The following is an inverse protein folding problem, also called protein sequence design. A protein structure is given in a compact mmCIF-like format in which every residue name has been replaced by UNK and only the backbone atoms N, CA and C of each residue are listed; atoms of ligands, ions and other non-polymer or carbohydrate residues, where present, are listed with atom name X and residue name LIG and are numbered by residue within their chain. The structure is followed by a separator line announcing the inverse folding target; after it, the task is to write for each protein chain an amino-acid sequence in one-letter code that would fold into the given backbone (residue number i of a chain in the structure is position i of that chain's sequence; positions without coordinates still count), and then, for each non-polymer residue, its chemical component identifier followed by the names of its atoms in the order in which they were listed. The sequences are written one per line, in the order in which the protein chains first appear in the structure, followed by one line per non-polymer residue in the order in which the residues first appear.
data_IF_979488134039
#
_entry.id   IF_979488134039
#
_cell.length_a   1.000
_cell.length_b   1.000
_cell.length_c   1.000
_cell.angle_alpha   90.00
_cell.angle_beta   90.00
_cell.angle_gamma   90.00
#
_symmetry.space_group_name_H-M   'P 1'
#
loop_
_entity.id
_entity.type
_entity.pdbx_description
1 polymer ?
#
# COMPACT_ATOMS: atom_id res chain seq x y z
N UNK A 1 14.91 -27.58 -35.36
CA UNK A 1 14.34 -27.08 -34.12
C UNK A 1 14.07 -26.15 -33.75
N UNK A 2 12.77 -25.49 -33.88
CA UNK A 2 12.41 -24.40 -33.27
C UNK A 2 12.62 -24.52 -31.13
N UNK A 3 13.30 -23.41 -30.89
CA UNK A 3 13.80 -23.54 -29.47
C UNK A 3 11.69 -23.05 -29.08
N UNK A 4 10.89 -23.82 -28.47
CA UNK A 4 9.71 -23.56 -28.29
C UNK A 4 10.13 -22.32 -27.10
N UNK A 5 9.54 -21.24 -27.17
CA UNK A 5 9.60 -20.18 -26.33
C UNK A 5 9.25 -20.32 -25.13
N UNK A 6 9.62 -20.77 -24.21
CA UNK A 6 9.06 -20.78 -22.83
C UNK A 6 8.05 -19.00 -22.59
N UNK A 7 6.42 -19.66 -22.45
CA UNK A 7 5.95 -17.72 -22.02
C UNK A 7 6.89 -17.27 -20.68
N UNK A 8 7.06 -15.77 -20.87
CA UNK A 8 7.58 -15.29 -20.15
C UNK A 8 6.45 -15.35 -18.77
N UNK A 9 6.49 -15.77 -17.63
CA UNK A 9 5.66 -15.56 -17.37
C UNK A 9 5.47 -14.27 -17.04
N UNK A 10 4.10 -13.96 -16.83
CA UNK A 10 3.65 -12.77 -16.08
C UNK A 10 3.59 -12.73 -15.24
N UNK A 11 4.07 -11.69 -14.33
CA UNK A 11 4.08 -11.28 -13.10
C UNK A 11 3.09 -10.99 -11.91
N UNK A 12 2.48 -10.18 -13.25
CA UNK A 12 1.08 -9.56 -12.85
C UNK A 12 -0.28 -10.91 -12.37
N UNK A 13 0.04 -11.68 -13.63
CA UNK A 13 -0.83 -12.88 -12.99
C UNK A 13 -0.51 -13.32 -11.93
N UNK A 14 0.79 -14.23 -11.88
CA UNK A 14 1.48 -14.66 -10.54
C UNK A 14 1.00 -14.18 -9.35
N UNK A 15 1.41 -12.51 -8.92
CA UNK A 15 0.63 -11.85 -7.92
C UNK A 15 -0.67 -11.85 -7.67
N UNK A 16 -1.42 -11.29 -8.70
CA UNK A 16 -2.98 -11.83 -8.83
C UNK A 16 -3.23 -12.74 -8.13
N UNK A 17 -3.14 -13.67 -8.84
CA UNK A 17 -3.40 -15.32 -8.38
C UNK A 17 -2.66 -15.98 -7.00
N UNK A 18 -1.46 -15.18 -6.40
CA UNK A 18 -1.28 -15.62 -5.33
C UNK A 18 -2.21 -15.19 -4.09
N UNK A 19 -2.84 -13.52 -4.33
CA UNK A 19 -3.39 -12.97 -3.25
C UNK A 19 -4.76 -13.71 -3.66
N UNK A 20 -5.62 -14.41 -4.62
CA UNK A 20 -6.91 -14.78 -4.70
C UNK A 20 -6.79 -15.58 -3.43
N UNK A 21 -5.41 -16.86 -4.02
CA UNK A 21 -5.44 -17.73 -3.18
C UNK A 21 -5.46 -17.97 -1.67
N UNK A 22 -4.74 -16.47 -1.47
CA UNK A 22 -4.69 -16.05 0.27
C UNK A 22 -5.83 -16.00 0.49
N UNK A 23 -6.51 -14.90 -0.10
CA UNK A 23 -8.35 -14.77 0.81
C UNK A 23 -9.04 -15.57 0.59
N UNK A 24 -8.92 -16.67 -0.55
CA UNK A 24 -9.78 -18.27 -0.23
C UNK A 24 -9.48 -18.88 0.65
N UNK A 25 -8.58 -18.85 1.23
CA UNK A 25 -7.95 -19.65 2.25
C UNK A 25 -8.67 -18.77 3.94
N UNK A 26 -9.15 -17.79 3.43
CA UNK A 26 -10.39 -16.79 4.52
C UNK A 26 -9.26 -16.00 5.44
N UNK A 27 -8.20 -16.05 4.93
CA UNK A 27 -6.95 -15.09 5.52
C UNK A 27 -7.03 -13.94 4.92
N UNK A 28 -6.37 -12.86 5.98
CA UNK A 28 -5.71 -11.30 5.31
C UNK A 28 -4.49 -10.78 5.75
N UNK A 29 -3.55 -11.60 5.41
CA UNK A 29 -2.42 -11.17 6.24
C UNK A 29 -2.16 -9.49 6.31
N UNK A 30 -3.00 -8.95 5.38
CA UNK A 30 -2.78 -7.29 5.65
C UNK A 30 -3.61 -6.52 6.70
N UNK A 31 -4.27 -6.98 7.32
CA UNK A 31 -5.06 -7.02 8.85
C UNK A 31 -4.69 -6.84 10.09
N UNK A 32 -3.92 -8.23 9.62
CA UNK A 32 -3.21 -8.80 11.14
C UNK A 32 -1.81 -7.31 11.81
N UNK A 33 -2.14 -7.40 13.11
CA UNK A 33 -1.07 -6.60 13.85
C UNK A 33 0.22 -6.26 13.03
N UNK A 34 0.93 -5.30 12.82
CA UNK A 34 1.86 -5.00 11.68
C UNK A 34 3.03 -5.10 13.27
N UNK A 35 2.87 -5.86 13.88
CA UNK A 35 3.93 -5.67 15.36
C UNK A 35 5.30 -7.11 14.74
N UNK A 36 5.56 -7.25 13.80
CA UNK A 36 6.28 -8.32 13.31
C UNK A 36 7.18 -7.66 12.28
N UNK A 37 8.73 -7.49 13.40
CA UNK A 37 9.62 -7.02 12.57
C UNK A 37 10.43 -5.72 12.48
N UNK A 38 10.11 -4.65 13.61
CA UNK A 38 10.71 -3.78 13.90
C UNK A 38 10.67 -2.66 13.00
N UNK A 39 9.85 -2.63 11.67
CA UNK A 39 9.14 -1.49 11.31
C UNK A 39 7.60 -2.08 9.98
N UNK A 40 7.03 -1.18 10.55
CA UNK A 40 6.13 -1.51 10.51
C UNK A 40 5.85 -1.40 8.22
N UNK A 41 7.32 -1.05 7.68
CA UNK A 41 6.95 -0.76 6.06
C UNK A 41 8.44 -1.57 5.35
N UNK A 42 8.11 -2.88 5.15
CA UNK A 42 9.17 -3.34 3.91
C UNK A 42 10.63 -2.37 3.84
N UNK A 43 11.37 -2.32 3.44
CA UNK A 43 12.33 -1.78 3.24
C UNK A 43 13.30 -1.94 2.01
N UNK A 44 14.13 -1.54 1.36
CA UNK A 44 15.24 -1.59 0.40
C UNK A 44 16.70 -1.93 1.12
N UNK A 45 17.69 -2.50 0.73
CA UNK A 45 18.96 -2.37 1.11
C UNK A 45 19.73 -0.88 1.47
N UNK A 46 19.02 0.03 1.32
CA UNK A 46 19.15 1.36 1.46
C UNK A 46 18.70 1.54 2.43
N UNK A 47 17.60 0.91 2.91
CA UNK A 47 16.52 1.54 4.22
C UNK A 47 15.47 2.51 3.34
N UNK A 48 15.26 2.94 2.38
CA UNK A 48 14.33 2.89 1.49
C UNK A 48 12.69 2.15 1.30
N UNK A 49 11.95 2.99 2.30
CA UNK A 49 10.68 2.24 2.14
C UNK A 49 10.33 2.12 0.93
N UNK A 50 9.74 0.78 0.45
CA UNK A 50 9.09 0.08 -0.55
C UNK A 50 7.33 0.83 -0.36
N UNK A 51 6.73 1.26 -1.77
CA UNK A 51 5.92 2.35 -1.92
C UNK A 51 4.84 1.02 -2.76
N UNK A 52 3.44 1.90 -2.85
CA UNK A 52 2.13 0.67 -3.73
C UNK A 52 1.59 -0.32 -3.57
N UNK A 53 1.79 -0.99 -4.41
CA UNK A 53 1.90 -2.66 -4.17
C UNK A 53 3.35 -3.22 -4.04
N UNK A 54 4.30 -2.77 -4.07
CA UNK A 54 5.66 -3.67 -3.65
C UNK A 54 5.67 -3.40 -1.58
N UNK A 55 4.79 -2.45 -1.30
CA UNK A 55 4.52 -2.23 0.22
C UNK A 55 3.65 -3.10 0.19
N UNK A 56 2.95 -3.11 -0.27
CA UNK A 56 1.53 -4.01 -0.15
C UNK A 56 1.62 -5.78 0.03
N UNK A 57 2.51 -6.09 -0.96
CA UNK A 57 3.10 -7.70 -1.13
C UNK A 57 4.01 -8.18 -0.33
N UNK A 58 5.21 -7.14 -0.06
CA UNK A 58 6.63 -7.62 0.92
C UNK A 58 5.55 -7.55 2.28
N UNK A 59 5.08 -6.98 2.75
CA UNK A 59 4.23 -6.59 3.58
C UNK A 59 3.11 -7.54 4.30
N UNK A 60 2.43 -8.30 3.05
CA UNK A 60 1.75 -9.14 3.12
C UNK A 60 2.98 -10.64 3.77
N UNK A 61 3.58 -10.56 2.74
CA UNK A 61 4.08 -11.92 2.75
C UNK A 61 5.24 -11.94 3.96
N UNK A 62 6.06 -11.27 4.82
CA UNK A 62 6.26 -10.51 5.90
C UNK A 62 5.73 -11.37 7.10
N UNK A 63 4.09 -10.66 7.04
CA UNK A 63 3.52 -11.29 8.48
C UNK A 63 3.07 -12.35 7.91
N UNK A 64 3.01 -13.11 6.63
CA UNK A 64 2.55 -14.87 6.35
C UNK A 64 3.99 -15.58 6.74
N UNK A 65 5.40 -15.24 6.76
CA UNK A 65 6.41 -15.67 6.62
C UNK A 65 6.36 -15.74 8.56
N UNK A 66 6.49 -14.74 9.06
CA UNK A 66 6.66 -14.42 10.33
C UNK A 66 8.28 -13.97 10.55
N UNK A 67 8.86 -12.90 9.55
CA UNK A 67 9.68 -12.83 8.95
C UNK A 67 10.02 -11.48 10.50
N UNK A 68 10.78 -11.20 11.01
CA UNK A 68 11.49 -10.24 11.67
C UNK A 68 12.32 -8.93 11.82
N UNK A 69 12.69 -8.96 10.43
CA UNK A 69 13.37 -8.24 9.61
C UNK A 69 12.41 -6.93 8.23
N UNK A 70 12.23 -6.11 8.54
CA UNK A 70 11.67 -5.43 7.15
C UNK A 70 12.58 -5.12 6.22
N UNK A 71 13.61 -5.91 6.09
CA UNK A 71 14.72 -5.49 4.95
C UNK A 71 14.58 -6.80 3.87
N UNK A 72 14.52 -6.35 2.54
CA UNK A 72 14.65 -7.17 1.37
C UNK A 72 15.39 -6.36 0.45
N UNK A 73 16.10 -7.83 -0.27
CA UNK A 73 17.34 -7.08 -1.22
C UNK A 73 17.13 -8.58 -2.34
N UNK A 74 17.92 -8.37 -2.88
CA UNK A 74 18.24 -9.44 -4.57
C UNK A 74 19.38 -9.86 -4.29
N UNK A 75 19.80 -10.82 -4.80
CA UNK A 75 20.97 -12.02 -4.73
C UNK A 75 22.21 -10.93 -4.49
N UNK A 76 22.42 -10.05 -5.92
CA UNK A 76 23.57 -9.18 -5.94
C UNK A 76 23.72 -8.29 -5.12
N UNK A 77 22.82 -7.82 -4.20
CA UNK A 77 22.94 -6.62 -3.65
C UNK A 77 23.20 -7.61 -2.12
N UNK A 78 22.97 -8.95 -1.79
CA UNK A 78 23.47 -9.92 -0.65
C UNK A 78 24.45 -10.18 -0.90
N UNK A 79 24.92 -10.44 -1.63
CA UNK A 79 26.46 -10.63 -2.44
C UNK A 79 27.09 -10.09 -2.46
N UNK A 80 27.02 -8.23 -2.43
CA UNK A 80 27.90 -7.08 -2.44
C UNK A 80 28.45 -7.05 -1.30
N UNK A 81 27.14 -7.42 0.16
CA UNK A 81 27.37 -7.62 1.29
C UNK A 81 27.92 -8.48 1.83
N UNK A 82 28.60 -9.53 0.72
CA UNK A 82 28.96 -10.80 1.34
C UNK A 82 28.37 -11.91 2.03
N UNK A 83 27.12 -11.50 2.36
CA UNK A 83 25.90 -12.33 2.37
C UNK A 83 25.54 -13.68 1.61
N UNK A 84 24.56 -14.19 2.13
CA UNK A 84 24.32 -15.25 1.22
C UNK A 84 23.00 -15.87 1.04
N UNK A 85 22.25 -15.94 0.39
CA UNK A 85 20.78 -16.39 0.62
C UNK A 85 20.96 -18.05 1.06
N UNK A 86 20.40 -18.52 1.97
CA UNK A 86 20.05 -19.90 2.51
C UNK A 86 19.56 -20.96 1.69
N UNK A 87 19.92 -22.19 1.51
CA UNK A 87 19.67 -22.79 0.67
C UNK A 87 18.49 -23.53 0.74
N UNK A 88 17.67 -23.74 -0.63
CA UNK A 88 15.90 -23.52 -0.19
C UNK A 88 15.04 -22.57 -0.24
N UNK A 89 15.53 -21.39 0.34
CA UNK A 89 14.52 -20.31 0.41
C UNK A 89 14.26 -19.81 -0.90
N UNK A 90 13.10 -19.32 -0.93
CA UNK A 90 11.91 -18.75 -2.01
C UNK A 90 12.17 -17.51 -2.01
N UNK A 91 12.21 -16.93 -3.23
CA UNK A 91 12.28 -15.33 -3.40
C UNK A 91 11.14 -14.71 -3.17
N UNK A 92 10.60 -13.58 -3.11
CA UNK A 92 9.31 -13.43 -3.80
C UNK A 92 9.65 -12.04 -4.50
N UNK A 93 8.50 -12.13 -5.67
CA UNK A 93 8.61 -11.40 -6.59
C UNK A 93 7.47 -9.64 -6.66
N UNK A 94 8.75 -8.49 -6.46
CA UNK A 94 8.36 -7.32 -6.51
C UNK A 94 8.35 -6.58 -7.79
N UNK A 95 7.84 -5.74 -8.44
CA UNK A 95 7.76 -4.98 -9.94
C UNK A 95 8.13 -3.91 -9.54
N UNK A 96 8.74 -3.19 -10.99
CA UNK A 96 8.90 -1.76 -11.15
C UNK A 96 8.70 -1.60 -12.50
N UNK A 97 8.02 -0.27 -12.66
CA UNK A 97 7.35 0.31 -13.54
C UNK A 97 8.59 1.56 -13.86
N UNK A 98 8.53 1.94 -15.07
CA UNK A 98 9.75 2.66 -15.52
C UNK A 98 9.32 3.39 -17.25
N UNK A 99 10.09 4.33 -17.43
CA UNK A 99 9.73 5.22 -19.00
C UNK A 99 11.09 5.42 -19.30
N UNK A 100 10.96 4.90 -20.64
CA UNK A 100 12.31 4.92 -21.16
C UNK A 100 11.84 5.85 -22.52
N UNK A 101 13.14 6.30 -22.84
CA UNK A 101 13.46 7.46 -24.14
C UNK A 101 13.92 6.17 -25.33
N UNK A 102 13.57 6.14 -26.54
CA UNK A 102 14.04 6.11 -27.55
C UNK A 102 14.72 6.55 -28.57
N UNK A 103 16.05 7.34 -27.89
CA UNK A 103 16.49 8.13 -29.18
C UNK A 103 16.79 7.34 -30.40
N UNK A 104 16.37 7.10 -31.88
CA UNK A 104 16.39 6.80 -32.60
C UNK A 104 17.87 6.50 -33.16
N UNK A 105 18.59 5.72 -33.10
CA UNK A 105 20.06 5.25 -34.21
C UNK A 105 20.08 5.73 -35.38
N UNK A 106 20.27 6.70 -36.05
CA UNK A 106 20.30 7.04 -36.80
C UNK A 106 20.81 6.25 -38.18
N UNK A 107 19.85 5.32 -38.34
CA UNK A 107 19.82 4.54 -40.09
C UNK A 107 20.27 5.37 -41.15
N UNK A 108 20.81 6.33 -41.41
CA UNK A 108 21.20 7.39 -42.63
C UNK A 108 20.38 6.94 -44.10
N UNK A 109 19.02 7.07 -44.19
CA UNK A 109 19.01 8.14 -45.52
C UNK A 109 18.11 9.41 -45.10
N UNK A 110 18.32 10.37 -45.57
CA UNK A 110 17.39 11.80 -45.67
C UNK A 110 16.83 11.42 -46.34
N UNK A 111 15.50 11.75 -46.15
CA UNK A 111 14.39 12.39 -46.50
C UNK A 111 13.06 12.86 -45.78
N UNK A 112 12.89 14.34 -45.56
CA UNK A 112 11.78 14.73 -45.31
C UNK A 112 10.50 14.55 -43.89
N UNK A 113 10.84 15.99 -42.98
CA UNK A 113 10.24 16.58 -42.77
C UNK A 113 9.15 15.64 -41.82
N UNK A 114 9.14 15.24 -40.72
CA UNK A 114 7.97 15.73 -39.91
C UNK A 114 8.78 15.67 -38.23
N UNK A 115 7.91 16.70 -37.41
CA UNK A 115 8.96 16.79 -35.80
C UNK A 115 8.57 15.45 -35.06
N UNK A 116 10.42 14.62 -34.78
CA UNK A 116 10.15 13.48 -34.25
C UNK A 116 10.09 13.45 -32.31
N UNK A 117 9.03 13.47 -32.15
CA UNK A 117 8.39 13.26 -31.01
C UNK A 117 9.22 12.41 -30.29
N UNK A 118 10.36 12.33 -29.60
CA UNK A 118 10.82 11.20 -28.88
C UNK A 118 9.67 9.93 -28.09
N UNK A 119 9.33 9.16 -29.00
CA UNK A 119 8.30 7.78 -27.95
C UNK A 119 8.60 7.62 -26.81
N UNK A 120 8.26 7.85 -25.94
CA UNK A 120 8.48 7.61 -24.38
C UNK A 120 7.78 6.15 -24.63
N UNK A 121 8.23 4.87 -24.09
CA UNK A 121 7.76 3.98 -23.95
C UNK A 121 7.80 3.44 -22.36
N UNK A 122 6.93 2.99 -21.72
CA UNK A 122 6.58 2.62 -20.18
C UNK A 122 7.05 0.74 -20.37
N UNK A 123 7.37 0.95 -19.48
CA UNK A 123 7.87 -1.08 -19.28
C UNK A 123 7.56 -1.16 -17.71
N UNK A 124 7.28 -3.17 -17.32
CA UNK A 124 7.24 -3.18 -16.31
C UNK A 124 8.45 -4.43 -16.43
N UNK A 125 9.11 -4.39 -14.97
CA UNK A 125 10.07 -4.85 -14.79
C UNK A 125 9.77 -6.18 -13.65
N UNK A 126 10.19 -6.85 -13.35
CA UNK A 126 10.20 -7.80 -12.08
C UNK A 126 11.43 -8.51 -11.93
N UNK A 127 11.53 -8.22 -10.13
CA UNK A 127 12.81 -8.38 -9.69
C UNK A 127 11.96 -9.40 -8.51
N UNK A 128 13.29 -10.00 -8.25
CA UNK A 128 13.53 -11.45 -6.91
C UNK A 128 13.80 -11.18 -6.14
N UNK A 129 13.20 -10.97 -5.04
CA UNK A 129 13.77 -10.49 -3.50
C UNK A 129 13.62 -11.10 -2.19
N UNK A 130 15.01 -11.19 -1.54
CA UNK A 130 14.78 -12.38 -0.34
C UNK A 130 14.78 -11.51 0.46
N UNK A 131 13.83 -11.39 1.94
CA UNK A 131 13.59 -11.04 3.25
C UNK A 131 15.34 -10.84 4.08
N UNK A 132 15.84 -10.46 4.70
CA UNK A 132 17.05 -10.65 5.59
C UNK A 132 16.83 -11.45 6.36
N UNK A 133 15.81 -11.77 7.14
CA UNK A 133 15.83 -13.64 7.47
C UNK A 133 16.07 -14.39 6.83
N UNK A 134 15.96 -14.31 5.19
CA UNK A 134 16.69 -15.73 4.51
C UNK A 134 17.90 -15.46 4.04
N UNK A 135 18.84 -14.71 4.75
CA UNK A 135 19.84 -14.44 4.39
C UNK A 135 20.62 -14.38 5.57
N UNK A 136 22.19 -15.57 5.36
CA UNK A 136 22.85 -15.83 6.28
C UNK A 136 23.80 -14.60 6.16
N UNK A 137 24.93 -14.20 7.20
CA UNK A 137 26.05 -13.30 6.98
C UNK A 137 25.35 -11.99 6.84
N UNK A 138 24.75 -11.54 7.02
CA UNK A 138 24.00 -9.68 7.00
C UNK A 138 24.69 -9.39 8.25
N UNK A 139 25.28 -7.91 8.20
CA UNK A 139 25.01 -7.17 9.36
C UNK A 139 23.95 -7.06 9.90
N UNK A 140 24.10 -7.31 11.61
CA UNK A 140 22.97 -7.12 12.87
C UNK A 140 21.71 -5.47 12.43
N UNK A 141 22.23 -4.76 11.85
CA UNK A 141 21.78 -3.53 11.09
C UNK A 141 20.51 -3.81 10.20
N UNK A 142 20.80 -5.23 9.48
CA UNK A 142 19.14 -5.72 8.59
C UNK A 142 18.20 -7.02 9.85
N UNK A 143 18.74 -6.75 11.01
CA UNK A 143 17.81 -7.44 12.38
C UNK A 143 17.60 -6.67 13.33
N UNK A 144 16.75 -5.82 13.45
CA UNK A 144 16.30 -4.73 14.12
C UNK A 144 15.46 -5.41 15.09
N UNK A 145 15.68 -5.18 16.21
CA UNK A 145 14.56 -5.76 17.22
C UNK A 145 13.56 -5.00 16.83
N UNK A 146 12.12 -5.71 17.06
CA UNK A 146 10.54 -5.48 17.24
C UNK A 146 10.90 -4.31 18.11
N UNK A 147 10.18 -3.09 17.98
CA UNK A 147 10.22 -2.13 19.04
C UNK A 147 8.66 -2.59 19.75
N UNK A 148 8.79 -2.19 21.12
CA UNK A 148 8.20 -2.66 21.94
C UNK A 148 6.28 -2.34 21.44
N UNK A 149 5.07 -2.88 21.60
CA UNK A 149 4.02 -2.38 21.37
C UNK A 149 3.25 -1.22 22.06
N UNK A 150 3.17 -0.16 21.71
CA UNK A 150 2.77 0.65 22.80
C UNK A 150 1.64 0.53 23.55
N UNK A 151 1.13 0.65 24.99
CA UNK A 151 0.01 0.74 25.27
C UNK A 151 -0.22 1.49 25.68
N UNK A 152 -1.92 2.32 24.61
CA UNK A 152 -2.48 2.72 24.78
C UNK A 152 -4.15 3.01 25.58
N UNK A 153 -4.04 3.91 26.88
CA UNK A 153 -4.96 4.30 27.56
C UNK A 153 -6.44 3.62 26.86
N UNK A 154 -7.44 2.74 27.82
CA UNK A 154 -8.61 2.47 26.49
C UNK A 154 -9.40 4.08 26.38
N UNK A 155 -10.14 3.87 24.80
CA UNK A 155 -10.59 5.11 24.65
C UNK A 155 -9.80 6.49 24.85
N UNK A 156 -8.66 7.19 24.80
CA UNK A 156 -7.75 7.74 24.97
C UNK A 156 -7.49 8.10 23.62
N UNK A 157 -7.54 9.76 23.05
CA UNK A 157 -7.07 9.85 21.83
C UNK A 157 -5.29 9.71 22.27
N UNK A 158 -4.53 8.98 20.89
CA UNK A 158 -3.01 9.10 20.93
C UNK A 158 -2.50 9.99 20.19
N UNK A 159 -1.71 11.03 20.98
CA UNK A 159 -1.45 12.61 20.75
C UNK A 159 -0.95 12.50 19.08
N UNK A 160 -0.11 11.87 18.80
CA UNK A 160 0.44 11.68 17.51
C UNK A 160 -0.41 11.78 16.37
N UNK A 161 -1.83 10.98 16.73
CA UNK A 161 -2.14 9.84 15.53
C UNK A 161 -3.56 11.23 15.85
N UNK A 162 -3.82 11.77 16.50
CA UNK A 162 -4.83 12.77 16.65
C UNK A 162 -4.55 14.22 15.90
N UNK A 163 -3.01 14.53 16.34
CA UNK A 163 -2.96 15.95 15.89
C UNK A 163 -2.44 15.39 14.29
N UNK A 164 -2.41 14.47 13.49
CA UNK A 164 -2.14 13.65 12.04
C UNK A 164 -3.66 14.25 11.83
N UNK A 165 -4.80 13.65 12.39
CA UNK A 165 -5.95 13.89 11.67
C UNK A 165 -6.65 14.77 11.58
N UNK A 166 -7.04 15.63 12.81
CA UNK A 166 -7.49 16.87 12.96
C UNK A 166 -6.56 17.80 12.28
N UNK A 167 -5.70 17.76 11.58
CA UNK A 167 -4.74 18.82 10.78
C UNK A 167 -5.47 18.41 9.36
N UNK A 168 -6.25 17.55 8.92
CA UNK A 168 -6.70 17.43 7.50
C UNK A 168 -7.70 17.77 7.47
N UNK A 169 -7.51 18.98 5.98
CA UNK A 169 -8.89 19.35 6.13
C UNK A 169 -10.27 19.07 5.38
N UNK A 170 -10.43 18.19 5.74
CA UNK A 170 -11.64 17.30 5.27
C UNK A 170 -12.43 16.90 6.95
N UNK A 171 -13.91 18.34 6.39
CA UNK A 171 -15.03 17.95 7.54
C UNK A 171 -14.80 16.71 8.32
N UNK A 172 -14.67 16.03 9.04
CA UNK A 172 -15.20 15.42 10.57
C UNK A 172 -16.01 15.59 11.38
N UNK A 173 -17.09 15.06 11.21
CA UNK A 173 -18.53 14.99 12.43
C UNK A 173 -18.34 13.88 13.23
N UNK A 174 -17.77 13.95 14.55
CA UNK A 174 -18.44 13.00 15.63
C UNK A 174 -19.64 12.61 16.32
N UNK A 175 -20.25 11.75 15.41
CA UNK A 175 -21.60 11.33 16.37
C UNK A 175 -22.32 10.57 15.57
N UNK A 176 -23.57 9.07 16.27
CA UNK A 176 -24.07 8.24 15.51
C UNK A 176 -23.01 6.91 16.10
N UNK A 177 -23.44 5.77 15.71
CA UNK A 177 -22.92 4.84 15.51
C UNK A 177 -22.51 4.16 14.62
N UNK A 178 -22.46 4.84 13.03
CA UNK A 178 -21.78 4.10 12.07
C UNK A 178 -20.47 5.04 11.15
N UNK A 179 -19.52 4.44 11.12
CA UNK A 179 -18.46 5.45 10.21
C UNK A 179 -18.70 5.73 8.85
N UNK A 180 -18.65 6.79 7.98
CA UNK A 180 -19.31 6.74 6.46
C UNK A 180 -18.55 8.18 6.03
N UNK A 181 -17.97 8.04 4.69
CA UNK A 181 -18.05 9.39 3.97
C UNK A 181 -19.08 9.24 3.20
N UNK A 182 -19.76 10.95 3.75
CA UNK A 182 -21.30 11.29 2.48
C UNK A 182 -20.93 12.21 1.09
N UNK A 183 -20.48 11.80 -0.12
CA UNK A 183 -20.34 12.66 -1.06
C UNK A 183 -21.08 13.92 -1.17
N UNK A 184 -22.48 13.69 -1.05
CA UNK A 184 -22.82 14.84 -1.11
C UNK A 184 -23.11 16.31 -0.77
N UNK A 185 -22.53 15.78 0.68
CA UNK A 185 -22.40 16.85 1.42
C UNK A 185 -20.06 17.37 1.70
N UNK A 186 -20.07 16.13 0.88
CA UNK A 186 -18.19 16.14 1.67
C UNK A 186 -18.22 16.36 3.11
N UNK A 187 -18.34 14.98 3.52
CA UNK A 187 -18.01 15.04 4.95
C UNK A 187 -17.86 13.74 5.50
N UNK A 188 -16.70 13.58 6.09
CA UNK A 188 -16.83 12.45 7.07
C UNK A 188 -17.47 12.03 8.25
N UNK A 189 -18.40 11.25 8.34
CA UNK A 189 -18.86 10.94 9.80
C UNK A 189 -17.66 9.76 10.70
N UNK A 190 -18.13 9.75 11.74
CA UNK A 190 -17.77 8.88 12.70
C UNK A 190 -17.98 8.67 14.18
N UNK A 191 -18.26 7.49 14.92
CA UNK A 191 -18.61 7.34 15.90
C UNK A 191 -17.64 8.16 16.76
N UNK A 192 -17.93 8.64 18.16
CA UNK A 192 -16.88 8.94 19.16
C UNK A 192 -15.78 8.03 19.68
N UNK A 193 -14.37 8.08 19.99
CA UNK A 193 -13.73 6.60 20.12
C UNK A 193 -14.32 5.90 21.32
N UNK A 194 -14.72 6.68 21.98
CA UNK A 194 -15.19 5.54 23.32
C UNK A 194 -16.04 4.47 22.50
N UNK A 195 -16.32 4.47 21.85
CA UNK A 195 -17.72 3.25 20.76
C UNK A 195 -16.18 2.13 20.08
N UNK A 196 -15.36 2.55 20.23
CA UNK A 196 -13.83 1.59 19.25
C UNK A 196 -13.45 0.78 20.98
N UNK A 197 -13.28 -0.39 20.25
CA UNK A 197 -12.53 -1.66 21.59
C UNK A 197 -10.96 -0.89 21.88
N UNK A 198 -10.34 -0.17 21.15
CA UNK A 198 -8.94 1.13 20.85
C UNK A 198 -9.28 1.72 20.43
N UNK A 199 -7.83 2.49 20.91
CA UNK A 199 -7.50 4.04 20.17
C UNK A 199 -7.23 3.60 18.48
N UNK A 200 -6.23 2.75 18.37
CA UNK A 200 -5.61 1.74 17.07
C UNK A 200 -7.10 1.83 16.16
N UNK A 201 -8.00 0.83 16.53
CA UNK A 201 -9.13 0.86 15.65
C UNK A 201 -10.12 1.87 15.22
N UNK A 202 -10.54 2.82 16.25
CA UNK A 202 -10.65 4.02 15.59
C UNK A 202 -9.95 4.70 14.54
N UNK A 203 -8.58 5.40 14.76
CA UNK A 203 -8.00 5.42 13.52
C UNK A 203 -8.05 4.85 12.37
N UNK A 204 -7.22 3.92 12.71
CA UNK A 204 -8.18 2.58 11.14
C UNK A 204 -9.21 2.59 10.37
N UNK A 205 -10.54 2.88 11.41
CA UNK A 205 -11.18 3.42 10.45
C UNK A 205 -12.24 4.72 10.38
N UNK A 206 -10.91 5.93 10.77
CA UNK A 206 -11.16 7.20 10.25
C UNK A 206 -10.02 7.37 8.85
N UNK A 207 -9.05 6.52 9.10
CA UNK A 207 -8.34 7.05 7.92
C UNK A 207 -8.68 6.00 6.87
N UNK A 208 -10.05 4.72 6.88
CA UNK A 208 -10.52 3.96 5.52
C UNK A 208 -11.35 5.46 5.37
N UNK A 209 -12.37 6.18 6.19
CA UNK A 209 -13.13 6.51 5.42
C UNK A 209 -12.58 8.19 5.02
N UNK A 210 -11.53 8.55 5.37
CA UNK A 210 -10.80 9.99 4.69
C UNK A 210 -10.10 9.22 3.55
N UNK A 211 -9.83 7.73 3.47
CA UNK A 211 -9.41 6.98 2.02
C UNK A 211 -10.34 7.66 1.01
N UNK A 212 -11.82 6.75 1.79
CA UNK A 212 -13.04 7.20 0.63
C UNK A 212 -13.32 9.24 0.46
N UNK A 213 -13.14 9.70 0.89
CA UNK A 213 -13.02 11.29 1.08
C UNK A 213 -12.06 11.48 0.13
N UNK A 214 -10.92 11.21 -0.01
CA UNK A 214 -9.99 11.76 -1.34
C UNK A 214 -10.20 11.16 -2.74
N UNK A 215 -10.96 10.78 -3.10
CA UNK A 215 -11.83 10.42 -4.18
C UNK A 215 -12.53 11.27 -4.87
N UNK A 216 -13.06 12.31 -4.07
CA UNK A 216 -13.36 13.50 -4.68
C UNK A 216 -13.47 14.15 -5.95
N UNK A 217 -14.02 14.85 -6.45
CA UNK A 217 -13.49 15.55 -7.75
C UNK A 217 -12.22 17.06 -7.13
N UNK A 218 -12.70 17.24 -6.77
CA UNK A 218 -11.75 18.79 -6.53
C UNK A 218 -10.50 18.35 -5.72
N UNK A 219 -10.54 16.76 -5.28
CA UNK A 219 -9.17 15.96 -4.47
C UNK A 219 -8.19 15.34 -5.55
N UNK A 220 -8.56 14.21 -5.55
CA UNK A 220 -7.78 12.62 -6.76
C UNK A 220 -8.25 12.30 -7.86
N UNK A 221 -10.06 12.40 -7.69
CA UNK A 221 -10.45 12.80 -8.97
C UNK A 221 -11.00 11.16 -9.23
N UNK A 222 -11.18 10.38 -8.23
CA UNK A 222 -10.76 8.88 -8.68
C UNK A 222 -11.99 8.49 -9.11
N UNK A 223 -12.26 7.75 -10.49
CA UNK A 223 -13.63 7.46 -10.97
C UNK A 223 -12.97 6.27 -11.75
N UNK A 224 -14.41 4.94 -10.85
CA UNK A 224 -14.67 3.44 -11.32
C UNK A 224 -15.62 3.27 -12.17
N UNK A 225 -15.91 4.48 -12.49
CA UNK A 225 -17.27 4.49 -13.31
C UNK A 225 -19.08 4.64 -11.78
N UNK A 226 -19.97 4.41 -12.50
CA UNK A 226 -21.20 4.78 -11.28
C UNK A 226 -21.27 3.48 -10.22
N UNK A 227 -20.55 3.76 -8.84
CA UNK A 227 -20.33 3.33 -7.57
C UNK A 227 -21.37 3.13 -7.18
N UNK A 228 -22.05 1.83 -6.81
CA UNK A 228 -22.96 1.38 -6.44
C UNK A 228 -22.67 0.41 -5.31
N UNK A 229 -23.23 0.06 -4.46
CA UNK A 229 -23.22 -1.11 -3.20
C UNK A 229 -23.78 -2.39 -3.52
N UNK A 230 -22.37 -3.41 -4.24
CA UNK A 230 -22.81 -4.64 -4.51
C UNK A 230 -21.88 -4.31 -5.89
N UNK A 231 -21.61 -3.44 -6.54
CA UNK A 231 -20.95 -3.75 -7.65
C UNK A 231 -19.37 -3.53 -7.67
N UNK A 232 -18.99 -3.45 -8.95
CA UNK A 232 -17.36 -3.70 -9.08
C UNK A 232 -16.86 -2.34 -9.18
N UNK A 233 -17.34 -1.23 -9.17
CA UNK A 233 -17.24 -0.21 -9.22
C UNK A 233 -16.56 0.72 -7.69
N UNK A 234 -17.96 0.32 -6.81
CA UNK A 234 -17.95 0.38 -5.52
C UNK A 234 -16.60 -1.12 -4.73
N UNK A 235 -16.42 -1.56 -4.78
CA UNK A 235 -15.50 -2.77 -4.51
C UNK A 235 -14.22 -2.36 -4.92
N UNK A 236 -13.64 -1.94 -6.10
CA UNK A 236 -12.60 -0.86 -6.67
C UNK A 236 -12.05 0.12 -5.62
N UNK A 237 -13.02 0.97 -5.01
CA UNK A 237 -12.62 1.97 -4.40
C UNK A 237 -12.82 1.71 -2.72
N UNK A 238 -13.36 -0.02 -2.25
CA UNK A 238 -13.45 -0.41 -1.27
C UNK A 238 -11.81 -0.54 -0.75
N UNK A 239 -11.01 -1.50 -1.70
CA UNK A 239 -9.65 -1.60 -1.61
C UNK A 239 -8.71 -0.41 -1.85
N UNK A 240 -9.63 0.83 -2.15
CA UNK A 240 -8.25 1.97 -2.16
C UNK A 240 -8.54 2.39 -0.89
N UNK A 241 -9.82 2.62 -0.51
CA UNK A 241 -9.82 3.28 1.18
C UNK A 241 -8.96 2.10 2.31
N UNK A 242 -9.00 0.91 1.82
CA UNK A 242 -8.60 0.13 2.91
C UNK A 242 -7.52 0.17 2.88
N UNK A 243 -6.90 -0.17 1.63
CA UNK A 243 -5.17 -0.18 1.78
C UNK A 243 -4.62 0.85 1.91
N UNK A 244 -5.41 2.26 1.72
CA UNK A 244 -5.21 3.56 2.27
C UNK A 244 -4.93 3.50 3.90
N UNK A 245 -5.77 3.49 4.23
CA UNK A 245 -5.43 2.59 6.23
C UNK A 245 -4.59 2.20 6.35
N UNK A 246 -4.45 0.94 5.76
CA UNK A 246 -3.41 0.07 5.70
C UNK A 246 -2.15 1.06 5.72
N UNK A 247 -1.71 2.03 4.86
CA UNK A 247 -0.52 2.69 4.66
C UNK A 247 -0.38 3.73 5.62
N UNK A 248 -1.08 4.15 5.94
CA UNK A 248 -1.33 5.17 7.05
C UNK A 248 -1.32 4.64 8.01
N UNK A 249 -1.55 3.62 8.41
CA UNK A 249 -1.03 3.00 9.73
C UNK A 249 0.51 2.38 10.02
N UNK A 250 0.82 2.14 8.90
CA UNK A 250 2.32 2.25 8.76
C UNK A 250 3.01 3.04 8.96
N UNK A 251 2.48 4.50 8.96
CA UNK A 251 3.35 5.60 9.01
C UNK A 251 3.34 5.64 10.43
N UNK A 252 1.54 6.45 10.77
CA UNK A 252 1.31 5.98 12.06
C UNK A 252 1.21 5.37 13.51
N UNK A 253 1.67 4.39 12.97
CA UNK A 253 2.11 2.91 14.20
C UNK A 253 0.98 2.61 14.62
N UNK A 254 -0.17 2.36 13.80
CA UNK A 254 -1.57 1.78 13.93
C UNK A 254 -1.43 0.65 12.92
N UNK A 255 -2.90 -0.63 13.23
CA UNK A 255 -3.12 -1.59 12.34
C UNK A 255 -4.62 -1.11 12.15
N UNK A 256 -4.73 -1.33 10.86
CA UNK A 256 -6.06 -1.22 10.22
C UNK A 256 -6.82 -2.35 11.12
N UNK A 257 -7.83 -2.09 11.45
CA UNK A 257 -8.86 -3.54 11.75
C UNK A 257 -10.46 -2.60 11.26
N UNK A 258 -10.44 -2.83 10.43
CA UNK A 258 -11.66 -2.89 9.88
C UNK A 258 -12.92 -3.90 10.24
N UNK A 259 -14.22 -3.53 10.79
CA UNK A 259 -14.50 -3.92 12.15
C UNK A 259 -15.23 -5.34 11.58
N UNK A 260 -15.03 -6.07 10.13
CA UNK A 260 -16.03 -6.94 10.02
C UNK A 260 -15.27 -7.91 8.88
N UNK A 261 -14.57 -9.19 9.08
CA UNK A 261 -14.50 -10.16 8.28
C UNK A 261 -15.76 -10.54 8.36
N UNK A 262 -16.72 -9.50 7.31
CA UNK A 262 -18.04 -10.70 6.68
C UNK A 262 -17.68 -11.12 5.12
N UNK A 263 -18.22 -12.28 4.59
CA UNK A 263 -18.14 -12.91 3.59
C UNK A 263 -18.03 -11.59 2.35
N UNK A 264 -18.80 -10.68 2.49
CA UNK A 264 -19.16 -9.67 1.23
C UNK A 264 -18.06 -8.89 0.88
N UNK A 265 -17.13 -8.92 2.05
CA UNK A 265 -15.69 -8.04 1.72
C UNK A 265 -14.79 -8.78 0.99
N UNK A 266 -14.33 -10.77 1.76
CA UNK A 266 -13.80 -11.01 0.78
C UNK A 266 -14.15 -11.42 -0.86
N UNK A 267 -15.69 -11.19 -1.02
CA UNK A 267 -16.55 -11.48 -2.11
C UNK A 267 -15.77 -10.38 -3.17
N UNK A 268 -15.84 -8.78 -2.01
CA UNK A 268 -16.04 -7.48 -2.77
C UNK A 268 -14.07 -7.61 -3.78
N UNK A 269 -12.88 -7.92 -2.65
CA UNK A 269 -11.77 -8.31 -3.38
C UNK A 269 -11.71 -9.30 -4.37
N UNK A 270 -11.99 -10.79 -4.26
CA UNK A 270 -12.10 -11.85 -5.27
C UNK A 270 -12.80 -11.65 -6.79
N UNK A 271 -14.08 -10.35 -6.63
CA UNK A 271 -14.94 -9.97 -7.52
C UNK A 271 -13.54 -9.26 -8.60
N UNK A 272 -13.11 -8.28 -7.49
CA UNK A 272 -11.47 -7.27 -8.18
C UNK A 272 -11.31 -8.01 -9.32
N UNK A 273 -10.24 -8.63 -7.96
CA UNK A 273 -8.70 -9.31 -8.66
C UNK A 273 -9.29 -10.56 -10.24
N UNK A 274 -10.43 -11.15 -9.94
CA UNK A 274 -10.84 -12.12 -10.69
C UNK A 274 -11.06 -11.13 -12.09
N UNK A 275 -11.04 -9.84 -11.90
CA UNK A 275 -11.91 -9.14 -13.29
C UNK A 275 -10.73 -9.10 -13.82
N UNK A 276 -9.89 -8.47 -13.49
CA UNK A 276 -8.00 -7.70 -13.90
C UNK A 276 -6.94 -8.15 -13.35
N UNK A 277 -6.08 -8.90 -13.56
CA UNK A 277 -5.08 -9.09 -13.10
C UNK A 277 -3.67 -8.22 -12.58
N UNK A 278 -4.24 -7.28 -13.43
CA UNK A 278 -3.44 -5.68 -12.83
C UNK A 278 -4.35 -4.84 -11.68
N UNK A 279 -5.44 -5.24 -11.57
CA UNK A 279 -6.00 -4.74 -10.45
C UNK A 279 -5.18 -4.02 -9.15
N UNK A 280 -4.70 -5.27 -8.36
CA UNK A 280 -4.19 -4.57 -7.54
C UNK A 280 -2.95 -3.97 -7.82
N UNK A 281 -2.39 -3.81 -8.56
CA UNK A 281 -1.45 -2.47 -9.14
C UNK A 281 -1.78 -1.64 -8.79
N UNK A 282 -2.96 -1.05 -9.72
CA UNK A 282 -3.51 0.40 -9.89
C UNK A 282 -4.61 0.72 -8.84
N UNK A 283 -5.07 -0.32 -8.01
CA UNK A 283 -5.66 0.19 -6.72
C UNK A 283 -4.40 0.59 -5.36
N UNK A 284 -3.66 -0.44 -5.29
CA UNK A 284 -2.36 0.31 -4.89
C UNK A 284 -1.60 1.42 -4.78
N UNK A 285 -1.52 1.13 -6.04
CA UNK A 285 -0.85 3.54 -6.49
C UNK A 285 -2.27 4.07 -6.27
N UNK A 286 -3.74 3.70 -6.32
CA UNK A 286 -4.71 4.55 -6.19
C UNK A 286 -4.47 4.67 -4.44
N UNK A 287 -4.27 3.87 -3.51
CA UNK A 287 -4.03 4.18 -2.40
C UNK A 287 -2.86 4.73 -2.06
N UNK A 288 -1.80 4.34 -2.52
CA UNK A 288 -0.75 5.40 -2.54
C UNK A 288 -0.60 6.61 -2.28
N UNK A 289 -1.29 7.33 -3.91
CA UNK A 289 -1.71 8.67 -4.17
C UNK A 289 -2.45 9.28 -2.49
N UNK A 290 -3.76 7.97 -2.29
CA UNK A 290 -4.92 8.74 -1.16
C UNK A 290 -3.67 8.48 -0.21
N UNK A 291 -2.83 7.93 0.62
CA UNK A 291 -2.13 8.46 1.79
C UNK A 291 -1.13 9.65 1.39
N UNK A 292 -0.49 9.74 0.61
CA UNK A 292 0.08 10.89 0.54
C UNK A 292 -0.17 11.80 0.56
N UNK A 293 -1.46 12.03 -0.06
CA UNK A 293 -2.56 13.24 -0.07
C UNK A 293 -2.98 13.67 1.33
N UNK A 294 -3.09 12.61 2.20
CA UNK A 294 -3.33 12.79 3.43
C UNK A 294 -2.38 13.41 4.32
N UNK A 295 -1.12 12.46 4.06
CA UNK A 295 -0.03 13.14 4.87
C UNK A 295 0.27 14.38 4.50
N UNK A 296 0.04 15.12 2.87
CA UNK A 296 0.54 16.42 2.54
C UNK A 296 -0.55 17.50 3.14
N UNK A 297 -1.91 17.01 2.97
CA UNK A 297 -3.22 17.93 4.04
C UNK A 297 -2.48 18.35 5.66
N UNK A 298 -1.95 17.08 6.21
CA UNK A 298 -1.74 17.31 7.30
C UNK A 298 -0.92 18.25 7.90
N UNK A 299 0.79 17.68 7.26
CA UNK A 299 1.82 18.57 7.40
C UNK A 299 1.25 20.09 6.32
N UNK A 300 0.53 20.02 6.08
CA UNK A 300 0.01 21.50 5.80
C UNK A 300 -0.67 22.10 6.83
N UNK A 301 -1.57 21.67 7.17
CA UNK A 301 -2.56 22.01 8.52
C UNK A 301 -1.65 22.15 9.65
N UNK A 302 -0.82 21.38 10.12
CA UNK A 302 -0.06 21.46 11.33
C UNK A 302 0.72 23.11 10.93
N UNK A 303 1.67 23.35 9.93
CA UNK A 303 2.36 24.63 9.61
C UNK A 303 1.73 25.48 9.38
N UNK A 304 0.32 25.39 9.39
CA UNK A 304 -0.90 26.66 9.48
C UNK A 304 -1.09 27.30 10.65
N UNK A 305 -1.07 25.83 11.43
CA UNK A 305 -1.29 25.93 13.45
C UNK A 305 -0.46 26.62 13.38
N UNK A 306 1.04 26.48 13.31
CA UNK A 306 2.47 26.90 14.15
C UNK A 306 2.16 28.99 13.82
N UNK A 307 2.17 28.98 12.54
CA UNK A 307 2.16 30.08 12.02
C UNK A 307 1.18 30.92 12.84
N UNK A 308 0.19 30.58 13.18
CA UNK A 308 -1.19 31.42 13.83
C UNK A 308 -0.75 31.29 15.17
N UNK A 309 -0.05 30.85 15.68
CA UNK A 309 0.47 30.63 17.44
C UNK A 309 1.54 31.46 17.41
N UNK A 310 2.66 32.36 16.40
CA UNK A 310 3.72 32.46 16.57
C UNK A 310 3.58 34.43 16.77
#
# INVERSE_FOLDING_TARGET
MARSRTPKSDASEVITNEIIRIIERGVLPWRKPWTAGGSTRPLRVGGEAYQGVNNFLLTMRTVMAGYSSPYWMTIPQANALGAKVRKGEKSSVVVYYGQSRKQDEASGDADEADGDEARVFRFQKSYRVFNACQIEGLPDSFHPEPDPVPEHPPAEPIPHMQAFFDAIDITTVFTGSDAYYLPPVDKVYMPPITRFQNPPNFYGVWAHELGHATKARHRLNRDYGLSRFGNTAYAREEIVAELTSCFLGQELGFTSHTLEMNAAYLYNWLRVLRSDKRAIFKHAADAQRACDYLIARSEAGRAGEVDQAA
#
